data_IF_513867592107
#
_entry.id   IF_513867592107
#
_cell.length_a   1.000
_cell.length_b   1.000
_cell.length_c   1.000
_cell.angle_alpha   90.00
_cell.angle_beta   90.00
_cell.angle_gamma   90.00
#
_symmetry.space_group_name_H-M   'P 1'
#
loop_
_entity.id
_entity.type
_entity.pdbx_description
1 polymer ?
#
# COMPACT_ATOMS: atom_id res chain seq x y z
N UNK A 1 -14.06 -2.79 16.87
CA UNK A 1 -13.05 -3.04 17.31
C UNK A 1 -12.56 -2.29 15.30
N UNK A 2 -13.51 -2.85 14.77
CA UNK A 2 -13.26 -2.73 12.77
C UNK A 2 -13.46 -1.02 12.79
N UNK A 3 -14.30 -0.40 13.29
CA UNK A 3 -14.73 0.76 13.14
C UNK A 3 -13.53 1.72 13.56
N UNK A 4 -12.76 1.57 14.61
CA UNK A 4 -11.79 2.59 15.05
C UNK A 4 -10.48 2.00 14.72
N UNK A 5 -10.65 1.12 14.11
CA UNK A 5 -9.29 0.74 13.64
C UNK A 5 -9.15 1.51 11.88
N UNK A 6 -10.21 1.12 11.24
CA UNK A 6 -10.48 2.70 10.00
C UNK A 6 -10.01 3.83 10.38
N UNK A 7 -10.89 3.98 11.62
CA UNK A 7 -10.66 5.95 11.66
C UNK A 7 -9.19 6.18 12.20
N UNK A 8 -8.10 5.22 12.82
CA UNK A 8 -6.92 5.64 13.15
C UNK A 8 -6.18 5.51 11.94
N UNK A 9 -6.66 4.87 10.83
CA UNK A 9 -5.74 4.55 9.78
C UNK A 9 -5.96 5.96 8.89
N UNK A 10 -7.67 6.59 9.16
CA UNK A 10 -8.16 8.11 8.68
C UNK A 10 -7.39 8.73 9.34
N UNK A 11 -7.02 9.04 10.38
CA UNK A 11 -6.17 10.03 11.26
C UNK A 11 -5.07 9.87 10.68
N UNK A 12 -4.17 8.97 10.06
CA UNK A 12 -3.05 9.29 9.97
C UNK A 12 -2.65 9.87 8.34
N UNK A 13 -1.72 11.19 8.56
CA UNK A 13 -1.34 11.66 7.12
C UNK A 13 -0.74 10.51 6.35
N UNK A 14 0.14 9.77 6.56
CA UNK A 14 0.31 8.55 6.11
C UNK A 14 -0.31 7.77 5.34
N UNK A 15 -1.50 6.96 6.14
CA UNK A 15 -2.09 6.02 5.71
C UNK A 15 -3.39 6.37 5.14
N UNK A 16 -4.06 8.34 5.53
CA UNK A 16 -4.85 8.03 4.96
C UNK A 16 -5.49 7.78 3.71
N UNK A 17 -4.19 8.53 2.70
CA UNK A 17 -4.50 8.67 1.15
C UNK A 17 -4.67 7.15 0.58
N UNK A 18 -4.77 6.41 1.50
CA UNK A 18 -5.13 4.52 1.02
C UNK A 18 -6.48 4.47 1.31
N UNK A 19 -7.40 5.15 2.02
CA UNK A 19 -8.49 5.92 2.00
C UNK A 19 -9.31 6.42 1.03
N UNK A 20 -8.88 7.10 -0.08
CA UNK A 20 -9.36 7.92 -0.81
C UNK A 20 -9.35 7.51 -2.32
N UNK A 21 -9.64 5.90 -2.51
CA UNK A 21 -9.66 5.15 -3.36
C UNK A 21 -10.84 3.84 -2.68
N UNK A 22 -11.36 3.61 -3.68
CA UNK A 22 -12.49 1.79 -2.76
C UNK A 22 -11.48 0.91 -2.99
N UNK A 23 -10.35 0.78 -3.38
CA UNK A 23 -9.44 -0.41 -3.71
C UNK A 23 -8.21 -0.36 -2.85
N UNK A 24 -8.12 1.06 -2.23
CA UNK A 24 -6.69 1.97 -1.43
C UNK A 24 -6.80 0.93 -0.31
N UNK A 25 -7.32 0.54 0.50
CA UNK A 25 -7.94 -0.33 1.61
C UNK A 25 -7.01 -1.60 0.81
N UNK A 26 -6.94 -2.42 0.21
CA UNK A 26 -6.49 -3.55 -0.67
C UNK A 26 -5.25 -3.41 -0.96
N UNK A 27 -5.05 -2.18 -1.55
CA UNK A 27 -3.98 -2.08 -1.75
C UNK A 27 -2.64 -1.40 -0.64
N UNK A 28 -2.92 -1.15 0.53
CA UNK A 28 -2.39 -0.95 1.93
C UNK A 28 -1.44 -2.37 2.06
N UNK A 29 -2.57 -3.19 2.34
CA UNK A 29 -2.31 -4.39 2.98
C UNK A 29 -1.36 -5.69 1.94
N UNK A 30 -2.02 -5.23 0.77
CA UNK A 30 -1.19 -6.08 -0.35
C UNK A 30 -0.06 -5.63 -0.26
N UNK A 31 0.37 -4.05 -0.16
CA UNK A 31 1.90 -3.70 -0.52
C UNK A 31 2.55 -4.46 0.65
N UNK A 32 2.22 -4.34 2.15
CA UNK A 32 2.58 -4.85 3.22
C UNK A 32 3.02 -6.50 3.12
N UNK A 33 1.93 -6.76 2.88
CA UNK A 33 2.25 -8.45 2.20
C UNK A 33 3.38 -8.57 1.23
N UNK A 34 2.92 -8.19 0.29
CA UNK A 34 4.51 -8.22 -0.67
C UNK A 34 5.58 -8.20 -0.06
N UNK A 35 5.99 -7.00 0.74
CA UNK A 35 7.25 -6.38 1.83
C UNK A 35 7.40 -7.50 2.51
N UNK A 36 6.62 -7.93 2.80
CA UNK A 36 6.87 -9.57 4.19
C UNK A 36 7.50 -10.74 3.35
N UNK A 37 6.91 -11.22 2.25
CA UNK A 37 7.24 -11.77 1.15
C UNK A 37 8.43 -12.00 0.39
N UNK A 38 9.40 -10.44 0.43
CA UNK A 38 10.07 -9.62 -0.28
C UNK A 38 9.70 -10.11 -1.96
N UNK A 39 8.62 -9.96 -2.40
CA UNK A 39 8.02 -10.47 -3.63
C UNK A 39 8.50 -9.24 -4.65
N UNK A 40 9.30 -9.89 -5.60
CA UNK A 40 9.77 -8.70 -6.82
C UNK A 40 8.52 -8.06 -7.97
N UNK A 41 7.21 -7.79 -6.61
CA UNK A 41 6.37 -6.89 -8.33
C UNK A 41 6.25 -5.59 -7.97
N UNK A 42 5.82 -5.14 -9.16
CA UNK A 42 5.72 -3.72 -9.95
C UNK A 42 4.52 -3.72 -9.79
N UNK A 43 4.12 -2.10 -10.47
CA UNK A 43 3.14 -1.02 -10.22
C UNK A 43 1.30 -2.78 -11.26
N UNK A 44 2.17 -2.89 -12.05
CA UNK A 44 1.37 -3.84 -13.02
C UNK A 44 1.26 -4.73 -12.60
N UNK A 45 2.12 -5.75 -11.64
CA UNK A 45 1.64 -7.01 -11.38
C UNK A 45 0.68 -7.06 -9.84
N UNK A 46 1.22 -5.75 -9.30
CA UNK A 46 0.13 -4.78 -7.90
C UNK A 46 -0.94 -5.24 -8.60
N UNK A 47 -0.82 -4.03 -9.67
CA UNK A 47 -2.79 -4.42 -9.79
C UNK A 47 -3.24 -5.19 -10.42
N UNK A 48 -2.26 -6.42 -10.69
CA UNK A 48 -3.11 -7.84 -11.22
C UNK A 48 -3.79 -8.92 -9.87
N UNK A 49 -3.18 -8.50 -9.14
CA UNK A 49 -3.51 -8.73 -7.13
C UNK A 49 -4.20 -8.29 -7.00
N UNK A 50 -5.23 -6.88 -7.48
CA UNK A 50 -6.18 -6.53 -6.41
C UNK A 50 -7.11 -7.14 -7.08
N UNK A 51 -7.99 -6.89 -5.69
CA UNK A 51 -8.94 -8.21 -5.80
C UNK A 51 -10.62 -7.24 -5.68
N UNK A 52 -10.06 -6.20 -4.48
CA UNK A 52 -11.51 -5.32 -4.38
C UNK A 52 -11.35 -4.52 -4.98
N UNK A 53 -13.11 -4.18 -5.64
CA UNK A 53 -13.19 -2.95 -5.97
C UNK A 53 -12.41 -2.48 -7.32
N UNK A 54 -11.81 -3.29 -8.19
CA UNK A 54 -10.43 -3.59 -8.52
C UNK A 54 -11.13 -2.18 -9.97
N UNK A 55 -9.89 -1.54 -9.84
CA UNK A 55 -10.41 -0.19 -10.99
C UNK A 55 -9.78 -0.59 -12.06
N UNK A 56 -10.01 0.17 -13.29
CA UNK A 56 -9.63 0.59 -14.65
C UNK A 56 -7.97 0.82 -14.77
N UNK A 57 -6.70 0.25 -15.53
CA UNK A 57 -5.67 0.38 -15.19
C UNK A 57 -5.00 1.61 -15.35
N UNK A 58 -5.17 2.41 -16.43
CA UNK A 58 -5.19 3.94 -15.93
C UNK A 58 -5.18 4.74 -14.80
N UNK A 59 -6.21 4.43 -14.14
CA UNK A 59 -6.88 4.91 -13.21
C UNK A 59 -5.95 4.46 -11.65
N UNK A 60 -5.63 3.34 -11.86
CA UNK A 60 -4.75 2.40 -10.69
C UNK A 60 -3.16 3.20 -11.07
N UNK A 61 -2.69 3.24 -12.18
CA UNK A 61 -1.40 4.03 -12.14
C UNK A 61 -1.43 5.22 -12.10
N UNK A 62 -2.34 6.48 -12.38
CA UNK A 62 -2.62 7.34 -11.79
C UNK A 62 -2.79 7.78 -10.06
N UNK A 63 -3.63 6.71 -9.54
CA UNK A 63 -3.17 6.82 -8.45
C UNK A 63 -1.95 6.60 -7.72
N UNK A 64 -1.21 5.33 -8.40
CA UNK A 64 0.04 4.84 -7.64
C UNK A 64 0.76 5.78 -7.70
N UNK A 65 0.94 6.77 -9.23
CA UNK A 65 1.88 7.91 -9.41
C UNK A 65 1.53 9.06 -7.76
N UNK A 66 0.46 9.22 -7.88
CA UNK A 66 0.01 9.92 -6.94
C UNK A 66 0.04 9.79 -5.25
N UNK A 67 0.32 8.91 -5.11
CA UNK A 67 0.69 7.88 -3.69
C UNK A 67 2.33 7.97 -3.77
N UNK A 68 2.70 7.94 -4.97
CA UNK A 68 4.81 8.21 -5.16
C UNK A 68 4.78 9.73 -4.99
N UNK A 69 3.99 10.59 -5.51
CA UNK A 69 4.73 12.28 -5.05
C UNK A 69 4.16 12.35 -3.84
N UNK A 70 3.32 12.04 -2.98
CA UNK A 70 3.10 12.48 -1.83
C UNK A 70 3.70 11.57 -0.45
N UNK A 71 4.63 10.94 -0.78
CA UNK A 71 5.47 9.80 -0.30
C UNK A 71 4.92 8.64 0.66
N UNK A 72 3.64 8.36 -0.18
CA UNK A 72 2.62 7.22 0.85
C UNK A 72 3.22 5.87 0.00
N UNK A 73 4.01 5.48 -0.89
CA UNK A 73 4.97 4.88 -1.56
C UNK A 73 5.76 4.84 -1.89
N UNK A 74 6.72 4.09 -2.57
CA UNK A 74 8.05 3.97 -2.78
C UNK A 74 8.04 3.26 -4.41
N UNK A 75 8.60 3.60 -5.32
CA UNK A 75 8.82 2.64 -6.86
C UNK A 75 10.34 2.67 -7.28
N UNK A 76 10.97 1.55 -6.36
CA UNK A 76 12.79 1.56 -6.31
C UNK A 76 12.91 0.71 -7.29
N UNK A 77 14.05 0.94 -7.96
CA UNK A 77 14.68 -0.54 -8.73
C UNK A 77 14.58 -2.22 -8.23
N UNK A 78 14.29 -2.60 -8.98
CA UNK A 78 14.17 -4.21 -8.46
C UNK A 78 15.72 -4.90 -8.07
N UNK A 79 15.89 -5.59 -7.11
CA UNK A 79 17.05 -5.66 -6.43
C UNK A 79 17.21 -7.27 -7.48
N UNK A 80 16.16 -8.04 -8.15
CA UNK A 80 16.71 -8.70 -8.79
C UNK A 80 16.95 -8.55 -10.51
N UNK A 81 15.77 -7.51 -11.11
CA UNK A 81 15.85 -7.16 -12.42
C UNK A 81 15.92 -6.49 -12.59
N UNK A 82 17.58 -5.56 -13.45
CA UNK A 82 17.46 -3.87 -13.15
C UNK A 82 15.94 -3.34 -13.95
N UNK A 83 15.58 -3.95 -14.59
CA UNK A 83 14.78 -2.79 -15.63
C UNK A 83 13.52 -2.91 -15.17
N UNK A 84 13.23 -3.63 -14.21
CA UNK A 84 11.61 -3.68 -12.94
C UNK A 84 12.09 -2.89 -11.89
N UNK A 85 11.09 -2.27 -11.80
CA UNK A 85 10.77 -1.28 -10.79
C UNK A 85 9.90 -2.07 -9.50
N UNK A 86 9.83 -1.93 -7.98
CA UNK A 86 9.23 -2.05 -6.99
C UNK A 86 8.77 -1.42 -6.56
N UNK A 87 7.10 -1.99 -6.59
CA UNK A 87 5.96 -0.70 -5.25
C UNK A 87 6.03 -1.18 -4.24
N UNK A 88 6.22 -0.60 -3.22
CA UNK A 88 6.59 -0.64 -1.50
C UNK A 88 5.41 0.49 -1.24
N UNK A 89 5.71 0.53 0.31
CA UNK A 89 5.14 1.46 0.89
C UNK A 89 6.19 2.07 1.61
N UNK A 90 6.02 3.34 1.70
CA UNK A 90 6.97 3.96 1.88
C UNK A 90 7.40 3.88 3.83
N UNK A 91 8.79 4.27 3.95
CA UNK A 91 9.18 3.92 5.15
C UNK A 91 8.31 4.56 6.37
N UNK A 92 7.68 5.78 6.25
CA UNK A 92 6.59 6.35 7.02
C UNK A 92 5.33 5.88 6.85
N UNK A 93 4.80 5.52 5.88
CA UNK A 93 3.31 4.74 5.53
C UNK A 93 3.83 3.07 6.57
N UNK A 94 4.50 2.63 6.38
CA UNK A 94 4.90 1.14 6.83
C UNK A 94 5.22 1.26 8.32
N UNK A 95 6.02 2.34 8.81
CA UNK A 95 6.08 2.41 10.56
C UNK A 95 4.36 2.92 11.15
N UNK A 96 3.83 3.82 10.35
CA UNK A 96 2.68 4.40 10.89
C UNK A 96 1.39 3.06 10.83
N UNK A 97 1.44 2.05 9.92
CA UNK A 97 1.19 0.99 9.53
C UNK A 97 0.91 0.14 10.97
N UNK A 98 2.32 -0.08 11.23
CA UNK A 98 2.71 -0.97 12.39
C UNK A 98 2.31 -0.62 13.48
N UNK A 99 2.33 1.24 13.93
CA UNK A 99 1.78 1.83 14.98
C UNK A 99 0.35 1.43 15.62
N UNK A 100 -0.10 1.44 14.15
CA UNK A 100 -1.79 1.58 14.26
C UNK A 100 -2.27 -0.16 14.91
N UNK A 101 -2.00 -0.96 13.78
CA UNK A 101 -2.03 -2.78 14.30
C UNK A 101 -1.60 -2.69 15.82
N UNK A 102 -0.28 -2.00 16.28
CA UNK A 102 0.19 -2.28 17.96
C UNK A 102 -0.94 -1.55 18.91
N UNK A 103 -1.60 -0.98 18.20
CA UNK A 103 -2.67 -0.33 19.02
C UNK A 103 -3.80 -1.12 18.92
N UNK A 104 -4.24 -1.84 18.25
CA UNK A 104 -5.56 -2.47 18.13
C UNK A 104 -5.70 -3.97 18.06
N UNK A 105 -4.12 -4.60 18.38
CA UNK A 105 -3.84 -5.85 18.77
C UNK A 105 -4.43 -6.80 17.46
N UNK A 106 -3.88 -5.67 15.91
CA UNK A 106 -3.68 -6.83 14.74
C UNK A 106 -3.04 -7.71 14.59
N UNK A 107 -2.78 -8.88 14.53
CA UNK A 107 -2.01 -9.59 13.89
C UNK A 107 -0.90 -9.13 12.61
N UNK A 108 -0.02 -8.78 11.98
CA UNK A 108 0.75 -9.41 11.37
C UNK A 108 0.67 -10.84 10.56
N UNK A 109 0.00 -10.54 9.32
CA UNK A 109 -0.49 -11.89 7.98
C UNK A 109 1.42 -12.08 7.90
#
# INVERSE_FOLDING_TARGET
MELEFLLALNKNIHLKPFLDKPYGLNLLFLLDTLENEESDNGIEDTFDKILISKPKKLAFVQYSTHLAKIDAITVNSSPIKKSKKNMRLSKKSKKALISVRKKFNVKLI
#
